data_IF_111608468041
#
_entry.id   IF_111608468041
#
_cell.length_a   1.000
_cell.length_b   1.000
_cell.length_c   1.000
_cell.angle_alpha   90.00
_cell.angle_beta   90.00
_cell.angle_gamma   90.00
#
_symmetry.space_group_name_H-M   'P 1'
#
loop_
_entity.id
_entity.type
_entity.pdbx_description
1 polymer ?
#
# COMPACT_ATOMS: atom_id res chain seq x y z
N UNK A 1 -5.14 14.31 -9.74
CA UNK A 1 -4.55 13.97 -10.38
C UNK A 1 -4.36 12.38 -10.08
N UNK A 2 -3.74 11.80 -9.14
CA UNK A 2 -3.91 10.46 -8.93
C UNK A 2 -5.28 9.45 -8.26
N UNK A 3 -5.62 10.64 -7.58
CA UNK A 3 -7.44 10.72 -6.54
C UNK A 3 -8.10 10.56 -8.07
N UNK A 4 -8.12 10.88 -8.82
CA UNK A 4 -9.19 10.65 -9.67
C UNK A 4 -9.06 9.48 -10.90
N UNK A 5 -7.63 9.30 -11.21
CA UNK A 5 -7.50 7.81 -11.82
C UNK A 5 -7.99 6.51 -11.09
N UNK A 6 -7.84 6.51 -9.80
CA UNK A 6 -7.60 5.92 -8.80
C UNK A 6 -9.71 5.58 -8.52
N UNK A 7 -10.34 6.78 -8.71
CA UNK A 7 -11.92 6.44 -8.60
C UNK A 7 -11.86 6.25 -9.66
N UNK A 8 -11.77 6.18 -11.22
CA UNK A 8 -12.12 6.10 -12.36
C UNK A 8 -12.22 4.13 -12.40
N UNK A 9 -11.12 3.51 -11.98
CA UNK A 9 -10.57 2.36 -12.65
C UNK A 9 -10.56 1.23 -11.23
N UNK A 10 -10.43 1.83 -9.94
CA UNK A 10 -10.46 0.95 -8.82
C UNK A 10 -11.39 -0.48 -8.91
N UNK A 11 -12.70 0.06 -9.47
CA UNK A 11 -13.50 -0.88 -9.71
C UNK A 11 -13.04 -2.51 -10.36
N UNK A 12 -11.80 -2.58 -11.14
CA UNK A 12 -11.79 -3.08 -11.83
C UNK A 12 -10.86 -4.24 -11.67
N UNK A 13 -10.65 -3.70 -9.87
CA UNK A 13 -9.84 -5.03 -9.05
C UNK A 13 -10.20 -5.66 -7.86
N UNK A 14 -9.66 -6.99 -7.34
CA UNK A 14 -10.33 -7.47 -6.17
C UNK A 14 -9.72 -6.47 -5.20
N UNK A 15 -8.82 -5.61 -4.96
CA UNK A 15 -8.85 -4.99 -4.32
C UNK A 15 -7.79 -3.70 -4.38
N UNK A 16 -8.51 -2.74 -4.14
CA UNK A 16 -7.64 -1.55 -4.30
C UNK A 16 -7.33 -0.61 -3.11
N UNK A 17 -6.36 0.05 -3.06
CA UNK A 17 -5.71 1.38 -2.12
C UNK A 17 -4.76 2.50 -2.42
N UNK A 18 -5.44 4.00 -2.35
CA UNK A 18 -5.27 4.83 -2.28
C UNK A 18 -4.46 5.12 -1.20
N UNK A 19 -3.02 5.81 -1.45
CA UNK A 19 -2.35 6.38 -0.23
C UNK A 19 -1.69 7.68 -0.70
N UNK A 20 -2.35 8.61 0.13
CA UNK A 20 -1.95 9.96 -0.36
C UNK A 20 -0.57 10.51 0.36
N UNK A 21 0.10 11.29 0.07
CA UNK A 21 1.43 11.95 1.01
C UNK A 21 2.28 10.98 1.31
N UNK A 22 2.66 10.45 0.43
CA UNK A 22 3.92 9.36 0.70
C UNK A 22 5.19 9.85 1.78
N UNK A 23 5.58 10.65 0.92
CA UNK A 23 6.72 11.66 1.88
C UNK A 23 6.17 11.74 3.34
N UNK A 24 5.30 12.43 3.66
CA UNK A 24 5.08 12.86 5.22
C UNK A 24 4.45 12.17 6.11
N UNK A 25 3.64 10.99 5.27
CA UNK A 25 2.87 9.98 5.92
C UNK A 25 4.30 8.95 6.14
N UNK A 26 5.08 8.57 5.68
CA UNK A 26 6.07 7.50 6.06
C UNK A 26 7.36 8.03 6.92
N UNK A 27 7.41 9.43 6.59
CA UNK A 27 8.42 10.51 7.77
C UNK A 27 7.99 10.17 9.01
N UNK A 28 6.78 10.17 9.08
CA UNK A 28 5.80 10.50 10.20
C UNK A 28 5.56 9.40 11.35
N UNK A 29 5.15 8.13 10.38
CA UNK A 29 4.35 6.75 11.27
C UNK A 29 5.32 5.96 10.66
N UNK A 30 6.42 5.59 9.70
CA UNK A 30 7.09 4.86 9.10
C UNK A 30 6.39 3.87 8.30
N UNK A 31 7.64 3.17 7.44
CA UNK A 31 6.98 2.81 6.53
C UNK A 31 5.65 1.52 6.65
N UNK A 32 6.05 0.55 8.23
CA UNK A 32 5.65 -0.41 8.48
C UNK A 32 3.94 0.02 8.52
N UNK A 33 3.77 1.27 8.70
CA UNK A 33 2.15 1.76 8.99
C UNK A 33 1.57 2.27 7.86
N UNK A 34 2.27 1.83 6.90
CA UNK A 34 1.82 2.64 5.04
C UNK A 34 1.12 0.64 4.84
N UNK A 35 2.37 0.22 5.01
CA UNK A 35 2.17 -1.77 4.85
C UNK A 35 0.68 -1.97 5.10
N UNK A 36 0.46 -1.82 6.73
CA UNK A 36 -0.38 -2.62 7.49
C UNK A 36 -1.53 -1.49 6.72
N UNK A 37 -1.80 -0.66 6.44
CA UNK A 37 -3.09 0.29 6.06
C UNK A 37 -3.37 -0.37 4.27
N UNK A 38 -2.31 -0.55 3.90
CA UNK A 38 -2.36 -1.08 2.61
C UNK A 38 -3.26 -2.16 2.52
N UNK A 39 -2.57 -3.22 3.93
CA UNK A 39 -3.01 -5.06 3.80
C UNK A 39 -4.70 -5.08 4.10
N UNK A 40 -4.63 -3.75 4.95
CA UNK A 40 -5.98 -3.64 5.76
C UNK A 40 -7.33 -3.37 4.66
N UNK A 41 -6.78 -2.22 3.67
CA UNK A 41 -7.94 -1.59 2.43
C UNK A 41 -7.86 -2.85 1.83
N UNK A 42 -7.18 -3.36 1.01
CA UNK A 42 -6.83 -4.07 0.13
C UNK A 42 -7.72 -5.38 0.51
N UNK A 43 -7.25 -6.05 1.81
CA UNK A 43 -7.87 -7.07 2.12
C UNK A 43 -8.76 -7.07 2.75
N UNK A 44 -9.59 -5.74 3.15
CA UNK A 44 -10.60 -5.15 3.79
C UNK A 44 -10.98 -6.13 5.28
N UNK A 45 -9.62 -6.31 5.25
CA UNK A 45 -9.45 -6.99 7.06
C UNK A 45 -9.87 -5.47 8.36
N UNK A 46 -10.43 -6.56 9.44
CA UNK A 46 -10.22 -5.10 10.38
C UNK A 46 -9.60 -4.83 11.31
N UNK A 47 -8.18 -5.73 11.33
CA UNK A 47 -7.63 -5.58 11.78
C UNK A 47 -5.78 -6.39 11.35
N UNK A 48 -4.62 -5.75 11.29
CA UNK A 48 -3.73 -6.54 11.24
C UNK A 48 -2.61 -5.27 11.97
N UNK A 49 -1.62 -6.56 12.59
CA UNK A 49 -0.64 -5.35 12.93
C UNK A 49 1.01 -6.11 11.73
N UNK A 50 1.94 -4.81 11.42
CA UNK A 50 3.12 -4.88 10.72
C UNK A 50 4.02 -4.20 11.76
N UNK A 51 4.84 -5.10 12.38
CA UNK A 51 5.94 -4.75 13.46
C UNK A 51 7.09 -4.12 12.31
N UNK A 52 7.42 -4.57 11.26
CA UNK A 52 8.55 -4.72 10.64
C UNK A 52 8.50 -4.20 9.15
N UNK A 53 9.46 -3.74 8.27
CA UNK A 53 9.18 -3.35 7.20
C UNK A 53 9.32 -4.55 6.18
N UNK A 54 10.45 -5.23 6.25
CA UNK A 54 10.77 -6.42 5.73
C UNK A 54 9.15 -7.57 5.78
N UNK A 55 8.85 -7.67 7.36
CA UNK A 55 7.60 -7.87 7.59
C UNK A 55 6.36 -7.98 6.69
N UNK A 56 6.68 -6.97 6.80
CA UNK A 56 5.16 -6.62 5.71
C UNK A 56 5.57 -6.44 4.42
N UNK A 57 6.40 -6.23 3.71
CA UNK A 57 6.79 -6.74 2.37
C UNK A 57 6.50 -8.10 2.28
N UNK A 58 6.98 -8.81 2.91
CA UNK A 58 6.51 -10.39 2.64
C UNK A 58 5.17 -10.88 2.84
N UNK A 59 4.36 -9.86 3.48
CA UNK A 59 2.69 -10.09 3.92
C UNK A 59 1.75 -9.19 2.40
N UNK A 60 2.49 -8.30 2.19
CA UNK A 60 2.02 -7.97 0.66
C UNK A 60 2.63 -8.67 -0.15
N UNK A 61 3.54 -9.27 -0.44
CA UNK A 61 3.91 -10.31 -1.62
C UNK A 61 2.83 -11.53 -1.80
N UNK A 62 2.68 -11.73 -0.62
CA UNK A 62 1.88 -13.58 -0.04
C UNK A 62 0.89 -13.25 0.09
N UNK A 63 0.21 -12.35 0.42
CA UNK A 63 -1.38 -12.09 0.43
C UNK A 63 -1.83 -11.56 -0.83
N UNK A 64 -1.71 -10.87 -1.54
CA UNK A 64 -1.77 -9.97 -2.95
C UNK A 64 -0.99 -10.71 -4.37
N UNK A 65 -0.39 -11.33 -3.91
CA UNK A 65 0.54 -12.30 -5.24
C UNK A 65 -0.37 -12.63 -6.31
N UNK A 66 -1.66 -13.18 -5.55
CA UNK A 66 -2.63 -14.32 -6.21
C UNK A 66 -3.99 -13.31 -6.86
N UNK A 67 -4.15 -12.15 -6.50
CA UNK A 67 -5.42 -11.32 -6.94
C UNK A 67 -5.06 -10.30 -7.67
N UNK A 68 -5.59 -9.51 -8.59
CA UNK A 68 -5.75 -8.43 -9.14
C UNK A 68 -6.13 -7.60 -8.45
N UNK A 69 -4.58 -6.18 -8.43
CA UNK A 69 -4.67 -5.49 -6.93
C UNK A 69 -4.36 -4.30 -7.92
N UNK A 70 -4.96 -3.29 -7.30
CA UNK A 70 -4.54 -1.55 -7.41
C UNK A 70 -4.18 -0.85 -6.21
N UNK A 71 -2.49 -0.43 -6.08
CA UNK A 71 -2.36 0.29 -5.48
C UNK A 71 -1.65 1.69 -5.78
N UNK A 72 -1.97 2.89 -5.37
CA UNK A 72 -1.43 4.20 -6.11
C UNK A 72 -0.72 4.56 -4.74
N UNK A 73 -0.06 4.98 -5.16
CA UNK A 73 1.15 5.92 -3.65
C UNK A 73 1.40 7.09 -4.73
N UNK A 74 0.61 8.41 -3.74
CA UNK A 74 0.82 9.72 -4.07
C UNK A 74 1.99 10.21 -3.42
N UNK A 75 2.71 11.14 -3.92
CA UNK A 75 3.77 12.03 -3.25
C UNK A 75 5.05 10.72 -3.24
N UNK A 76 4.96 9.82 -3.93
CA UNK A 76 6.73 8.98 -3.39
C UNK A 76 7.84 10.04 -4.07
N UNK A 77 9.06 9.90 -3.10
CA UNK A 77 9.89 10.83 -3.05
C UNK A 77 11.53 9.88 -2.85
N UNK A 78 11.08 9.04 -2.75
CA UNK A 78 12.45 8.22 -2.16
C UNK A 78 11.81 6.64 -2.66
N UNK A 79 12.86 6.03 -3.05
CA UNK A 79 13.11 4.74 -3.88
C UNK A 79 12.87 3.79 -2.08
N UNK A 80 12.93 3.76 -1.39
CA UNK A 80 12.95 3.16 -0.30
C UNK A 80 11.30 2.98 0.26
N UNK A 81 10.91 4.15 -0.12
CA UNK A 81 9.36 4.20 0.46
C UNK A 81 8.67 3.13 -0.54
N UNK A 82 9.29 3.20 -2.19
CA UNK A 82 8.43 2.18 -3.33
C UNK A 82 8.72 0.60 -3.13
N UNK A 83 10.28 0.79 -2.99
CA UNK A 83 10.78 -0.88 -2.54
C UNK A 83 9.98 -1.72 -1.27
N UNK A 84 9.59 -0.55 0.09
CA UNK A 84 9.01 -0.88 0.68
C UNK A 84 7.58 -1.64 0.85
N UNK A 85 6.72 -0.48 -0.21
CA UNK A 85 4.96 -0.46 -0.30
C UNK A 85 4.95 -1.17 -1.71
N UNK A 86 5.68 -1.52 -2.27
CA UNK A 86 5.73 -2.52 -4.11
C UNK A 86 6.50 -3.32 -4.50
N UNK A 87 8.02 -2.97 -3.89
CA UNK A 87 8.96 -3.54 -4.56
C UNK A 87 8.90 -5.29 -4.03
N UNK A 88 8.73 -5.78 -4.98
CA UNK A 88 9.05 -7.63 -5.08
C UNK A 88 10.73 -7.86 -4.80
#
# INVERSE_FOLDING_TARGET
LASYVYSEISSNFDGSCFVENIRDESSKYGLQKLQEKILLKVLKQKEMEVHRVEEGRCMIRDRLCHRKVLIVLDDVDHFDQLKALAGS
#
